data_IF_022972659096
#
_entry.id   IF_022972659096
#
_cell.length_a   1.000
_cell.length_b   1.000
_cell.length_c   1.000
_cell.angle_alpha   90.00
_cell.angle_beta   90.00
_cell.angle_gamma   90.00
#
_symmetry.space_group_name_H-M   'P 1'
#
loop_
_entity.id
_entity.type
_entity.pdbx_description
1 polymer ?
#
# COMPACT_ATOMS: atom_id res chain seq x y z
N UNK A 1 -25.06 -25.42 -4.44
CA UNK A 1 -23.95 -25.60 -3.64
C UNK A 1 -22.70 -25.86 -4.29
N UNK A 2 -21.97 -24.63 -3.57
CA UNK A 2 -20.87 -24.13 -4.46
C UNK A 2 -19.00 -24.47 -3.27
N UNK A 3 -18.40 -25.15 -3.88
CA UNK A 3 -17.67 -26.28 -2.99
C UNK A 3 -16.37 -25.40 -2.54
N UNK A 4 -16.97 -25.16 -1.22
CA UNK A 4 -15.21 -24.59 -0.54
C UNK A 4 -14.13 -25.33 -0.35
N UNK A 5 -13.35 -25.03 -1.25
CA UNK A 5 -12.08 -25.58 -1.28
C UNK A 5 -11.39 -25.55 0.20
N UNK A 6 -11.50 -26.19 0.93
CA UNK A 6 -10.26 -26.55 2.33
C UNK A 6 -9.27 -26.23 1.62
N UNK A 7 -8.15 -25.58 1.77
CA UNK A 7 -6.94 -24.83 1.71
C UNK A 7 -6.47 -26.15 3.20
N UNK A 8 -5.70 -26.75 2.61
CA UNK A 8 -5.17 -27.93 3.36
C UNK A 8 -3.67 -27.76 3.97
N UNK A 9 -2.94 -27.36 4.57
CA UNK A 9 -1.77 -26.51 4.78
C UNK A 9 -1.16 -28.00 4.71
N UNK A 10 -0.31 -27.13 3.47
CA UNK A 10 1.14 -27.73 3.11
C UNK A 10 2.31 -27.84 3.86
N UNK A 11 3.15 -29.08 4.35
CA UNK A 11 4.28 -29.41 5.40
C UNK A 11 4.68 -28.46 5.26
N UNK A 12 5.31 -26.99 4.14
CA UNK A 12 5.66 -25.68 4.51
C UNK A 12 5.12 -24.32 5.19
N UNK A 13 4.41 -24.77 5.88
CA UNK A 13 3.81 -23.77 6.76
C UNK A 13 4.10 -23.74 7.99
N UNK A 14 4.98 -24.49 8.11
CA UNK A 14 5.94 -24.41 9.37
C UNK A 14 7.23 -23.47 9.58
N UNK A 15 7.06 -22.56 9.89
CA UNK A 15 8.32 -21.53 9.81
C UNK A 15 8.17 -20.07 9.30
N UNK A 16 7.11 -20.25 8.24
CA UNK A 16 6.70 -18.42 7.58
C UNK A 16 6.10 -18.17 8.45
N UNK A 17 6.53 -16.83 8.41
CA UNK A 17 5.66 -15.64 8.86
C UNK A 17 5.17 -14.58 7.68
N UNK A 18 3.90 -14.34 8.68
CA UNK A 18 2.97 -13.57 7.25
C UNK A 18 2.89 -12.31 7.63
N UNK A 19 3.03 -11.50 6.41
CA UNK A 19 2.48 -9.56 6.93
C UNK A 19 1.39 -9.51 5.99
N UNK A 20 0.11 -8.56 6.37
CA UNK A 20 -0.64 -8.43 5.53
C UNK A 20 -0.62 -6.79 5.03
N UNK A 21 -0.50 -6.30 4.00
CA UNK A 21 -0.30 -5.08 3.47
C UNK A 21 -0.95 -4.94 2.87
N UNK A 22 -2.11 -3.47 2.98
CA UNK A 22 -2.65 -3.32 2.01
C UNK A 22 -2.17 -1.86 1.30
N UNK A 23 -2.69 -1.88 -0.01
CA UNK A 23 -2.36 -0.64 -0.60
C UNK A 23 -2.96 0.65 -0.69
N UNK A 24 -3.02 1.59 -0.68
CA UNK A 24 -4.28 2.97 -0.43
C UNK A 24 -3.92 3.63 -1.45
N UNK A 25 -5.06 4.36 -1.84
CA UNK A 25 -4.63 5.81 -2.58
C UNK A 25 -5.75 5.69 -3.87
N UNK A 26 -5.33 7.08 -4.41
CA UNK A 26 -6.80 7.41 -5.61
C UNK A 26 -6.49 6.64 -6.87
N UNK A 27 -7.74 6.36 -7.58
CA UNK A 27 -7.64 5.84 -8.49
C UNK A 27 -6.02 6.57 -9.72
N UNK A 28 -5.51 5.82 -10.36
CA UNK A 28 -4.50 5.78 -11.37
C UNK A 28 -3.48 6.57 -10.89
N UNK A 29 -3.02 6.28 -9.31
CA UNK A 29 -2.34 6.77 -8.58
C UNK A 29 -1.15 5.76 -8.51
N UNK A 30 -0.78 4.84 -9.47
CA UNK A 30 0.29 3.86 -9.51
C UNK A 30 0.08 2.38 -8.72
N UNK A 31 -0.59 2.31 -8.15
CA UNK A 31 -0.80 1.34 -6.91
C UNK A 31 -0.35 -0.08 -7.37
N UNK A 32 -1.14 -0.55 -8.11
CA UNK A 32 -1.10 -2.00 -9.18
C UNK A 32 0.31 -2.30 -10.04
N UNK A 33 0.91 -0.91 -10.37
CA UNK A 33 2.30 -0.60 -10.71
C UNK A 33 3.17 -1.01 -10.32
N UNK A 34 3.20 -0.41 -8.78
CA UNK A 34 4.17 -0.88 -7.93
C UNK A 34 4.31 -2.41 -7.25
N UNK A 35 2.80 -3.00 -7.12
CA UNK A 35 3.18 -4.03 -6.67
C UNK A 35 3.62 -5.16 -8.00
N UNK A 36 2.79 -5.22 -9.16
CA UNK A 36 3.29 -5.82 -10.44
C UNK A 36 5.07 -5.64 -10.53
N UNK A 37 5.19 -4.94 -10.34
CA UNK A 37 6.86 -4.57 -10.32
C UNK A 37 7.90 -4.79 -9.23
N UNK A 38 7.04 -5.08 -7.66
CA UNK A 38 7.71 -5.70 -6.56
C UNK A 38 7.73 -7.04 -6.66
N UNK A 39 6.39 -7.52 -6.79
CA UNK A 39 5.95 -9.01 -6.94
C UNK A 39 6.22 -10.01 -8.02
N UNK A 40 6.51 -9.56 -9.43
CA UNK A 40 6.62 -10.24 -10.71
C UNK A 40 7.90 -9.27 -11.50
N UNK A 41 8.45 -8.26 -11.27
CA UNK A 41 9.32 -7.74 -12.05
C UNK A 41 8.64 -7.16 -13.24
N UNK A 42 7.64 -6.91 -13.31
CA UNK A 42 6.66 -6.90 -14.79
C UNK A 42 6.36 -4.98 -14.63
N UNK A 43 6.50 -4.41 -15.88
CA UNK A 43 5.45 -3.14 -16.05
C UNK A 43 4.78 -2.92 -17.06
N UNK A 44 3.80 -2.40 -17.18
CA UNK A 44 2.79 -2.08 -18.13
C UNK A 44 2.61 -0.69 -18.18
N UNK A 45 2.43 0.05 -19.41
CA UNK A 45 2.09 1.22 -19.93
C UNK A 45 0.73 1.19 -19.99
N UNK A 46 0.29 0.14 -20.61
CA UNK A 46 -1.27 0.53 -20.56
C UNK A 46 -2.06 0.49 -18.95
N UNK A 47 -3.01 1.71 -19.14
CA UNK A 47 -4.17 1.61 -17.63
C UNK A 47 -4.86 0.59 -17.81
N UNK A 48 -4.50 -0.65 -16.60
CA UNK A 48 -6.16 -0.87 -16.27
C UNK A 48 -6.88 -0.77 -14.82
N UNK A 49 -7.91 -0.49 -14.94
CA UNK A 49 -8.41 -0.19 -13.74
C UNK A 49 -8.00 -1.24 -12.59
N UNK A 50 -8.06 -1.51 -11.98
CA UNK A 50 -8.51 -2.72 -10.60
C UNK A 50 -9.93 -2.60 -10.29
N UNK A 51 -10.65 -3.85 -10.34
CA UNK A 51 -11.84 -3.68 -9.91
C UNK A 51 -11.96 -4.62 -9.04
N UNK A 52 -12.72 -3.97 -7.85
CA UNK A 52 -12.58 -3.84 -6.49
C UNK A 52 -11.08 -4.25 -5.67
N UNK A 53 -10.63 -5.28 -5.38
CA UNK A 53 -9.67 -6.26 -5.08
C UNK A 53 -8.49 -7.01 -5.98
N UNK A 54 -7.46 -7.09 -5.89
CA UNK A 54 -6.44 -8.06 -6.00
C UNK A 54 -5.49 -8.13 -5.02
N UNK A 55 -5.21 -9.94 -5.10
CA UNK A 55 -4.21 -10.44 -3.97
C UNK A 55 -3.16 -11.27 -4.60
N UNK A 56 -2.08 -9.99 -4.23
CA UNK A 56 -0.72 -10.71 -4.62
C UNK A 56 -0.18 -11.49 -3.35
N UNK A 57 0.92 -12.12 -3.57
CA UNK A 57 1.85 -12.68 -2.53
C UNK A 57 3.24 -13.06 -2.97
N UNK A 58 4.25 -12.71 -2.14
CA UNK A 58 5.21 -12.84 -2.14
C UNK A 58 5.99 -13.13 -0.79
N UNK A 59 6.84 -14.31 -1.07
CA UNK A 59 7.40 -15.07 -0.20
C UNK A 59 9.19 -14.68 0.04
N UNK A 60 9.36 -13.93 1.12
CA UNK A 60 10.87 -13.74 0.90
C UNK A 60 11.54 -14.60 1.67
N UNK A 61 12.43 -15.39 1.12
CA UNK A 61 13.58 -16.23 1.99
C UNK A 61 14.85 -15.78 2.17
N UNK A 62 15.04 -14.99 3.83
CA UNK A 62 16.43 -14.74 4.07
C UNK A 62 17.14 -16.02 4.54
N UNK A 63 18.49 -16.00 4.38
CA UNK A 63 19.25 -17.38 4.99
C UNK A 63 19.40 -17.31 6.45
N UNK A 64 19.35 -18.24 7.34
CA UNK A 64 19.39 -17.93 8.51
C UNK A 64 18.08 -17.08 9.17
N UNK A 65 17.28 -16.60 8.81
CA UNK A 65 15.73 -16.34 9.15
C UNK A 65 14.92 -16.95 8.88
N UNK A 66 13.68 -16.54 9.15
CA UNK A 66 12.57 -17.37 9.30
C UNK A 66 11.80 -16.40 7.91
N UNK A 67 11.03 -17.52 6.89
CA UNK A 67 11.03 -17.01 5.73
C UNK A 67 9.20 -15.85 5.94
N UNK A 68 9.14 -15.19 5.01
CA UNK A 68 8.55 -13.71 5.24
C UNK A 68 7.31 -14.33 3.99
N UNK A 69 6.53 -13.85 4.54
CA UNK A 69 5.18 -13.51 2.78
C UNK A 69 4.44 -12.69 3.62
N UNK A 70 4.49 -11.89 2.34
CA UNK A 70 3.98 -10.76 2.36
C UNK A 70 3.06 -11.07 1.45
N UNK A 71 1.28 -10.71 2.05
CA UNK A 71 -0.10 -10.81 1.03
C UNK A 71 -0.34 -9.40 1.08
N UNK A 72 -0.63 -8.73 -0.53
CA UNK A 72 -0.51 -7.65 -0.85
C UNK A 72 -1.80 -7.55 -1.22
N UNK A 73 -2.42 -6.99 -0.65
CA UNK A 73 -3.75 -6.13 -0.99
C UNK A 73 -3.89 -4.92 -2.00
N UNK A 74 -4.04 -5.02 -3.32
CA UNK A 74 -4.38 -4.21 -4.09
C UNK A 74 -5.78 -3.56 -4.32
N UNK A 75 -6.11 -2.36 -3.77
CA UNK A 75 -7.15 -1.68 -3.73
C UNK A 75 -7.33 -0.98 -4.64
N UNK A 76 -9.06 -1.18 -5.35
CA UNK A 76 -9.28 0.11 -6.45
C UNK A 76 -9.45 1.10 -5.75
N UNK A 77 -8.61 2.28 -6.75
CA UNK A 77 -8.93 3.83 -6.16
C UNK A 77 -10.05 4.21 -6.46
N UNK A 78 -11.08 3.37 -7.20
CA UNK A 78 -12.84 3.54 -7.38
C UNK A 78 -13.42 4.58 -6.31
N UNK A 79 -14.29 5.15 -6.39
CA UNK A 79 -15.32 5.96 -4.91
C UNK A 79 -16.08 4.80 -5.23
N UNK A 80 -16.54 3.71 -6.49
CA UNK A 80 -17.63 2.88 -5.84
C UNK A 80 -16.65 1.39 -4.93
N UNK A 81 -15.94 1.97 -4.72
CA UNK A 81 -15.15 0.63 -4.21
C UNK A 81 -14.88 0.88 -2.78
N UNK A 82 -14.83 2.37 -2.54
CA UNK A 82 -14.63 2.81 -1.20
C UNK A 82 -15.04 1.73 0.03
N UNK A 83 -16.67 1.27 0.22
CA UNK A 83 -17.13 1.53 1.30
C UNK A 83 -16.77 0.04 1.52
N UNK A 84 -15.81 -0.99 0.71
CA UNK A 84 -15.21 -2.12 1.13
C UNK A 84 -13.47 -2.15 1.78
N UNK A 85 -13.39 -0.53 1.54
CA UNK A 85 -11.52 -0.16 1.93
C UNK A 85 -11.44 -0.78 3.91
N UNK A 86 -12.58 -0.45 4.74
CA UNK A 86 -12.41 -1.07 6.03
C UNK A 86 -12.30 -2.68 6.46
N UNK A 87 -12.88 -3.41 5.09
CA UNK A 87 -12.57 -4.47 5.48
C UNK A 87 -10.91 -5.10 5.22
N UNK A 88 -10.59 -4.42 4.26
CA UNK A 88 -9.52 -4.24 4.04
C UNK A 88 -8.10 -3.98 4.74
N UNK A 89 -8.49 -3.06 5.45
CA UNK A 89 -7.72 -2.28 6.36
C UNK A 89 -7.36 -3.38 7.48
N UNK A 90 -8.53 -3.87 8.02
CA UNK A 90 -8.68 -4.95 9.02
C UNK A 90 -7.26 -5.90 9.09
N UNK A 91 -6.65 -6.24 10.65
CA UNK A 91 -5.62 -6.72 10.66
C UNK A 91 -4.63 -6.94 9.56
N UNK A 92 -4.51 -5.42 8.95
CA UNK A 92 -3.44 -4.98 8.14
C UNK A 92 -1.76 -5.15 9.36
N UNK A 93 -1.06 -5.33 9.00
CA UNK A 93 0.62 -5.05 9.20
C UNK A 93 1.33 -3.79 9.30
N UNK A 94 0.70 -3.38 7.65
CA UNK A 94 1.13 -2.38 7.01
C UNK A 94 0.47 -1.67 6.22
N UNK A 95 -0.28 -0.20 5.98
CA UNK A 95 -0.58 0.16 4.91
C UNK A 95 0.45 1.08 3.92
N UNK A 96 0.28 1.06 2.86
CA UNK A 96 1.05 1.50 1.60
C UNK A 96 0.07 2.38 1.01
N UNK A 97 0.43 3.90 1.62
CA UNK A 97 -0.61 5.36 0.69
C UNK A 97 0.26 5.57 -0.67
N UNK A 98 -0.14 5.15 -1.38
CA UNK A 98 0.47 5.56 -2.97
C UNK A 98 -0.66 6.87 -3.90
N UNK A 99 0.19 7.99 -4.15
CA UNK A 99 -0.14 9.09 -4.51
C UNK A 99 0.80 9.59 -6.15
N UNK A 100 0.18 9.95 -7.07
CA UNK A 100 0.84 10.26 -8.09
C UNK A 100 1.87 11.57 -7.86
N UNK A 101 2.72 12.06 -8.08
CA UNK A 101 3.21 13.23 -7.67
C UNK A 101 3.01 13.89 -8.91
N UNK A 102 2.43 14.00 -10.04
CA UNK A 102 2.30 15.01 -11.02
C UNK A 102 0.81 15.41 -11.13
N UNK A 103 0.01 14.78 -9.97
CA UNK A 103 -1.68 15.47 -9.69
C UNK A 103 -1.65 16.35 -8.22
N UNK A 104 -1.75 16.75 -8.48
CA UNK A 104 -1.64 18.00 -6.78
C UNK A 104 -2.84 17.31 -6.36
N UNK A 105 -3.77 16.94 -6.55
CA UNK A 105 -5.57 16.46 -5.94
C UNK A 105 -5.41 15.45 -4.88
N UNK A 106 -4.51 14.25 -5.61
CA UNK A 106 -4.02 12.94 -4.69
C UNK A 106 -3.15 13.36 -3.81
N UNK A 107 -2.53 14.39 -3.66
CA UNK A 107 -0.99 14.79 -2.08
C UNK A 107 -2.14 14.58 -1.22
N UNK A 108 -3.39 15.65 -1.52
CA UNK A 108 -4.42 16.08 -0.49
C UNK A 108 -5.41 14.97 -0.04
N UNK A 109 -5.24 13.84 -0.77
CA UNK A 109 -6.09 12.54 -0.47
C UNK A 109 -5.26 12.03 0.82
N UNK A 110 -4.03 12.18 0.66
CA UNK A 110 -3.13 11.55 1.71
C UNK A 110 -3.34 11.44 2.94
N UNK A 111 -3.85 12.83 3.18
CA UNK A 111 -4.23 12.77 4.92
C UNK A 111 -5.41 12.16 5.23
N UNK A 112 -6.50 12.16 4.10
CA UNK A 112 -7.39 10.87 4.20
C UNK A 112 -7.09 9.40 4.36
N UNK A 113 -6.24 9.45 3.67
CA UNK A 113 -5.89 7.85 3.82
C UNK A 113 -5.38 7.21 5.04
N UNK A 114 -3.97 8.34 5.54
CA UNK A 114 -3.40 8.24 6.82
C UNK A 114 -4.82 8.01 8.04
N UNK A 115 -5.54 9.26 8.13
CA UNK A 115 -6.77 8.87 9.24
C UNK A 115 -7.86 7.89 9.47
N UNK A 116 -8.40 7.58 7.80
CA UNK A 116 -8.99 5.71 7.76
C UNK A 116 -8.22 5.10 8.57
N UNK A 117 -6.46 4.73 7.59
CA UNK A 117 -6.05 3.62 8.46
C UNK A 117 -6.21 3.94 10.12
N UNK A 118 -5.54 5.47 10.88
CA UNK A 118 -5.14 4.98 12.15
C UNK A 118 -6.75 5.21 12.87
N UNK A 119 -7.69 5.47 12.71
CA UNK A 119 -8.96 5.66 12.62
C UNK A 119 -9.43 4.03 13.11
N UNK A 120 -9.52 3.30 11.96
CA UNK A 120 -9.90 1.75 11.97
C UNK A 120 -8.83 1.14 12.96
N UNK A 121 -7.54 1.41 13.06
CA UNK A 121 -6.45 0.66 14.02
C UNK A 121 -5.89 1.28 14.53
N UNK A 122 -6.86 2.55 15.67
CA UNK A 122 -5.95 3.44 16.56
C UNK A 122 -6.09 2.19 17.63
N UNK A 123 -5.82 1.06 18.16
CA UNK A 123 -5.35 0.25 19.07
C UNK A 123 -4.08 -1.10 18.56
N UNK A 124 -3.98 -0.83 17.15
CA UNK A 124 -2.66 -1.93 17.20
C UNK A 124 -1.68 -1.17 16.67
N UNK A 125 -0.71 -1.42 15.92
CA UNK A 125 0.45 -1.06 15.86
C UNK A 125 0.66 -1.37 14.19
N UNK A 126 0.24 0.05 13.79
CA UNK A 126 0.50 -0.28 11.89
C UNK A 126 1.37 0.54 11.63
N UNK A 127 2.46 -0.11 10.80
CA UNK A 127 2.94 0.83 9.86
C UNK A 127 2.78 1.69 8.39
N UNK A 128 2.57 2.95 8.27
CA UNK A 128 1.99 3.55 7.71
C UNK A 128 3.33 4.06 6.36
N UNK A 129 3.70 3.93 5.25
CA UNK A 129 4.03 4.39 4.14
C UNK A 129 3.27 4.73 3.09
N UNK A 130 3.66 5.90 3.12
CA UNK A 130 3.45 7.19 1.96
C UNK A 130 4.79 6.98 0.94
N UNK A 131 3.91 6.99 -0.42
CA UNK A 131 4.52 6.63 -1.44
C UNK A 131 4.74 7.59 -2.66
N UNK A 132 5.32 8.33 -3.37
CA UNK A 132 4.87 9.20 -3.91
C UNK A 132 5.18 8.12 -5.42
N UNK A 133 4.71 8.01 -6.69
CA UNK A 133 4.62 7.69 -7.90
C UNK A 133 5.26 8.39 -9.25
N UNK A 134 5.42 7.70 -10.01
CA UNK A 134 5.49 8.32 -11.71
C UNK A 134 7.03 9.09 -11.32
N UNK A 135 7.97 9.33 -10.42
CA UNK A 135 8.81 9.59 -9.92
C UNK A 135 10.25 9.52 -11.19
N UNK A 136 9.81 8.75 -12.03
CA UNK A 136 10.72 8.68 -13.12
C UNK A 136 10.33 10.34 -14.07
N UNK A 137 9.33 10.64 -14.20
CA UNK A 137 8.88 11.69 -15.29
C UNK A 137 9.74 13.12 -14.76
N UNK A 138 9.86 14.14 -15.82
CA UNK A 138 10.43 15.24 -15.69
C UNK A 138 10.61 16.58 -14.06
N UNK A 139 10.97 16.79 -13.47
CA UNK A 139 10.60 17.68 -12.44
C UNK A 139 10.20 18.62 -12.65
N UNK A 140 9.83 19.07 -14.16
CA UNK A 140 9.02 19.71 -14.78
C UNK A 140 7.50 19.67 -14.67
N UNK A 141 6.92 18.22 -14.63
CA UNK A 141 5.66 17.64 -14.60
C UNK A 141 5.26 17.36 -13.50
N UNK A 142 6.24 17.44 -11.96
CA UNK A 142 5.83 16.86 -10.62
C UNK A 142 5.31 18.42 -10.40
N UNK A 143 3.90 17.92 -9.71
CA UNK A 143 3.55 19.39 -8.84
C UNK A 143 3.86 19.30 -7.05
N UNK A 144 5.23 19.04 -7.03
CA UNK A 144 5.71 19.11 -5.65
C UNK A 144 7.38 18.96 -6.00
N UNK A 145 7.38 19.87 -5.31
CA UNK A 145 9.28 19.64 -4.11
C UNK A 145 9.70 18.46 -3.66
N UNK A 146 10.74 17.53 -3.44
CA UNK A 146 10.89 17.07 -2.20
C UNK A 146 10.61 17.86 -0.87
N UNK A 147 10.60 18.62 -0.73
CA UNK A 147 10.47 19.59 0.52
C UNK A 147 9.33 19.66 1.01
N UNK A 148 8.19 19.67 0.16
CA UNK A 148 6.91 20.48 0.06
C UNK A 148 6.45 18.72 0.51
N UNK A 149 7.29 17.37 -0.04
CA UNK A 149 6.65 16.56 0.52
C UNK A 149 7.21 15.96 1.67
N UNK A 150 8.10 16.08 2.13
CA UNK A 150 9.08 15.60 3.43
C UNK A 150 8.02 16.17 4.62
N UNK A 151 7.92 18.10 4.48
CA UNK A 151 7.00 19.22 5.35
C UNK A 151 5.58 18.19 5.51
N UNK A 152 4.78 17.98 4.51
CA UNK A 152 3.38 16.89 4.76
C UNK A 152 3.53 16.13 5.50
N UNK A 153 5.15 15.18 5.11
CA UNK A 153 4.99 13.87 6.45
C UNK A 153 5.56 14.21 7.65
N UNK A 154 6.34 14.65 7.88
CA UNK A 154 6.52 15.50 9.17
C UNK A 154 5.16 16.12 9.67
N UNK A 155 4.47 16.35 9.20
CA UNK A 155 2.81 17.19 10.05
C UNK A 155 2.30 16.04 10.37
N UNK A 156 2.14 14.97 9.17
CA UNK A 156 1.19 13.65 9.42
C UNK A 156 1.70 12.98 10.87
N UNK A 157 3.14 12.83 10.80
CA UNK A 157 3.83 12.25 11.80
C UNK A 157 3.47 12.50 13.28
N UNK A 158 3.39 13.62 13.46
CA UNK A 158 3.12 14.78 14.56
C UNK A 158 1.59 14.39 14.72
N UNK A 159 0.57 14.27 14.01
CA UNK A 159 -0.70 14.54 14.40
C UNK A 159 -0.69 12.83 14.84
N UNK A 160 -0.37 11.85 14.19
CA UNK A 160 -1.14 10.83 14.18
C UNK A 160 0.22 10.15 15.74
N UNK A 161 1.02 10.79 15.88
CA UNK A 161 2.07 9.83 16.96
C UNK A 161 1.16 10.03 18.58
N UNK A 162 1.03 8.73 19.31
CA UNK A 162 1.96 8.23 19.68
C UNK A 162 1.89 6.40 19.00
N UNK A 163 0.74 6.33 18.69
CA UNK A 163 -0.02 4.65 18.43
C UNK A 163 0.64 4.63 16.94
N UNK A 164 0.57 5.25 15.59
CA UNK A 164 1.27 5.16 13.94
C UNK A 164 3.01 5.37 14.03
N UNK A 165 3.25 4.06 13.48
CA UNK A 165 4.64 4.32 12.69
C UNK A 165 4.70 4.54 11.33
N UNK A 166 4.98 5.70 11.27
CA UNK A 166 4.76 6.65 9.66
C UNK A 166 5.81 6.95 9.44
N UNK A 167 6.06 6.48 8.34
CA UNK A 167 7.28 6.32 7.44
C UNK A 167 7.58 6.28 5.91
N UNK A 168 8.38 7.48 5.73
CA UNK A 168 7.79 8.21 3.92
C UNK A 168 9.00 7.27 3.35
N UNK A 169 9.02 6.38 2.25
CA UNK A 169 9.21 5.74 1.17
C UNK A 169 9.37 6.43 -0.23
N UNK A 170 10.06 6.74 -1.00
CA UNK A 170 9.71 7.42 -2.41
C UNK A 170 10.50 5.69 -2.72
N UNK A 171 9.25 5.48 -4.03
CA UNK A 171 9.73 4.42 -4.91
C UNK A 171 9.52 4.97 -6.41
N UNK A 172 10.92 4.46 -7.26
CA UNK A 172 10.89 4.70 -8.55
C UNK A 172 10.53 3.76 -9.44
N UNK A 173 9.23 3.73 -10.50
CA UNK A 173 8.36 2.99 -11.53
C UNK A 173 8.44 3.92 -12.71
#
# INVERSE_FOLDING_TARGET
MSTRSLITPTSKDVGTEKFKVVILGDESSGKTSIIRRAVDDKFSKEYEATLGVDLFTKTICTPGQKDIRLQVWDTSGQERFKSSIPSYIRDCHIAIIAFDVTTRGQYDSIEKWVTEVSELREQDEVWIFIVGTKCDLPLSQRCFTQQEIDEKLNELQRKEAPNNNIVSLSFFI
#
